data_IF_910881045388
#
_entry.id   IF_910881045388
#
_cell.length_a   1.000
_cell.length_b   1.000
_cell.length_c   1.000
_cell.angle_alpha   90.00
_cell.angle_beta   90.00
_cell.angle_gamma   90.00
#
_symmetry.space_group_name_H-M   'P 1'
#
loop_
_entity.id
_entity.type
_entity.pdbx_description
1 polymer ?
#
# COMPACT_ATOMS: atom_id res chain seq x y z
N UNK A 1 -6.22 -12.62 1.02
CA UNK A 1 -5.68 -13.58 -0.45
C UNK A 1 -4.62 -14.10 -0.24
N UNK A 2 -4.16 -14.62 0.57
CA UNK A 2 -3.34 -15.53 0.05
C UNK A 2 -3.52 -16.82 -0.31
N UNK A 3 -2.78 -17.00 -1.20
CA UNK A 3 -2.63 -18.02 -2.32
C UNK A 3 -2.23 -19.47 -1.64
N UNK A 4 -3.13 -20.78 -2.27
CA UNK A 4 -2.78 -21.70 -1.10
C UNK A 4 -0.56 -21.95 -1.65
N UNK A 5 -0.35 -21.61 -2.88
CA UNK A 5 1.12 -21.71 -2.73
C UNK A 5 1.80 -20.78 -2.11
N UNK A 6 1.74 -19.51 -1.85
CA UNK A 6 2.12 -18.48 -1.21
C UNK A 6 2.61 -18.81 0.27
N UNK A 7 0.93 -19.67 0.60
CA UNK A 7 0.82 -19.71 2.16
C UNK A 7 1.85 -21.02 2.81
N UNK A 8 1.79 -22.47 1.79
CA UNK A 8 3.30 -23.25 2.11
C UNK A 8 4.08 -22.72 1.96
N UNK A 9 4.81 -22.07 0.85
CA UNK A 9 5.86 -21.43 1.07
C UNK A 9 6.15 -20.73 1.87
N UNK A 10 5.66 -19.80 2.47
CA UNK A 10 5.64 -18.98 3.83
C UNK A 10 5.62 -19.76 4.89
N UNK A 11 4.86 -20.62 5.13
CA UNK A 11 5.17 -21.57 5.72
C UNK A 11 6.04 -22.52 5.85
N UNK A 12 7.30 -22.70 4.88
CA UNK A 12 8.12 -23.66 5.06
C UNK A 12 9.82 -22.81 5.12
N UNK A 13 9.07 -21.55 4.62
CA UNK A 13 10.53 -20.43 4.43
C UNK A 13 10.46 -20.13 5.99
N UNK A 14 9.19 -19.86 7.06
CA UNK A 14 8.96 -19.56 8.51
C UNK A 14 10.03 -19.99 9.11
N UNK A 15 9.78 -21.37 9.31
CA UNK A 15 10.26 -22.28 10.34
C UNK A 15 12.20 -22.24 10.11
N UNK A 16 12.54 -22.42 8.70
CA UNK A 16 14.12 -22.04 8.71
C UNK A 16 14.59 -20.45 9.43
N UNK A 17 13.56 -19.53 8.33
CA UNK A 17 13.74 -17.63 9.12
C UNK A 17 13.53 -18.00 10.79
N UNK A 18 12.60 -18.29 11.04
CA UNK A 18 12.76 -18.24 12.75
C UNK A 18 14.04 -18.83 13.48
N UNK A 19 13.92 -20.24 13.15
CA UNK A 19 15.09 -20.89 13.39
C UNK A 19 16.64 -20.02 13.80
N UNK A 20 17.10 -19.63 12.67
CA UNK A 20 18.14 -18.70 12.58
C UNK A 20 18.14 -17.39 13.27
N UNK A 21 17.04 -16.79 13.30
CA UNK A 21 16.55 -15.44 13.92
C UNK A 21 16.71 -15.87 15.34
N UNK A 22 16.49 -17.21 15.76
CA UNK A 22 16.25 -17.59 17.59
C UNK A 22 17.68 -17.92 18.10
N UNK A 23 18.62 -18.68 17.07
CA UNK A 23 19.94 -18.68 17.23
C UNK A 23 21.01 -17.13 17.53
N UNK A 24 20.47 -16.46 16.73
CA UNK A 24 21.61 -14.78 16.79
C UNK A 24 20.68 -13.80 17.55
N UNK A 25 19.54 -13.94 18.77
CA UNK A 25 19.25 -13.57 19.33
C UNK A 25 18.87 -11.92 18.83
N UNK A 26 17.91 -11.34 19.68
CA UNK A 26 17.20 -10.48 19.10
C UNK A 26 17.22 -9.34 18.18
N UNK A 27 16.93 -10.15 16.90
CA UNK A 27 16.54 -9.42 15.47
C UNK A 27 15.55 -9.44 15.60
N UNK A 28 14.39 -8.64 15.19
CA UNK A 28 12.61 -8.79 14.92
C UNK A 28 12.92 -10.05 13.34
N UNK A 29 12.22 -11.09 13.52
CA UNK A 29 11.84 -12.19 12.30
C UNK A 29 11.19 -10.96 11.09
N UNK A 30 11.43 -11.36 9.45
CA UNK A 30 11.06 -10.55 8.46
C UNK A 30 9.41 -10.27 8.30
N UNK A 31 8.87 -11.44 9.20
CA UNK A 31 7.40 -11.51 9.11
C UNK A 31 7.09 -10.19 10.40
N UNK A 32 7.59 -10.12 11.48
CA UNK A 32 7.35 -9.30 12.73
C UNK A 32 8.14 -7.57 12.49
N UNK A 33 8.80 -7.61 11.27
CA UNK A 33 9.35 -6.74 10.22
C UNK A 33 8.09 -5.70 9.81
N UNK A 34 7.57 -6.62 9.07
CA UNK A 34 6.80 -6.20 7.91
C UNK A 34 5.64 -6.47 8.60
N UNK A 35 5.21 -6.75 9.94
CA UNK A 35 4.13 -6.73 10.77
C UNK A 35 3.77 -5.35 11.52
N UNK A 36 4.72 -4.84 11.98
CA UNK A 36 5.01 -3.53 12.77
C UNK A 36 4.96 -2.65 11.53
N UNK A 37 6.00 -2.54 10.68
CA UNK A 37 5.40 -1.84 9.32
C UNK A 37 4.39 -1.21 8.88
N UNK A 38 3.54 -2.20 8.90
CA UNK A 38 2.26 -2.20 8.39
C UNK A 38 1.59 -1.37 9.30
N UNK A 39 1.64 -2.07 10.34
CA UNK A 39 0.71 -1.24 12.05
C UNK A 39 1.35 0.01 11.97
N UNK A 40 2.60 0.51 11.82
CA UNK A 40 2.87 1.88 11.82
C UNK A 40 2.43 3.21 10.42
N UNK A 41 2.40 2.24 9.54
CA UNK A 41 1.40 2.74 8.70
C UNK A 41 0.07 3.32 9.20
N UNK A 42 -0.48 2.14 9.47
CA UNK A 42 -2.26 2.21 9.81
C UNK A 42 -2.67 2.96 10.98
N UNK A 43 -1.71 2.94 11.95
CA UNK A 43 -1.87 3.98 13.32
C UNK A 43 -1.08 5.43 13.09
N UNK A 44 0.06 5.56 11.92
CA UNK A 44 0.06 6.95 11.37
C UNK A 44 -1.43 7.75 10.39
N UNK A 45 -2.04 7.05 9.99
CA UNK A 45 -3.24 7.07 8.75
C UNK A 45 -4.39 7.38 10.17
N UNK A 46 -4.55 6.60 10.98
CA UNK A 46 -5.76 6.85 12.10
C UNK A 46 -5.83 7.52 12.30
N UNK A 47 -4.81 8.43 13.09
CA UNK A 47 -4.17 9.73 13.22
C UNK A 47 -4.64 10.80 12.66
N UNK A 48 -4.03 10.63 11.75
CA UNK A 48 -4.44 11.80 10.49
C UNK A 48 -6.35 11.89 9.91
N UNK A 49 -6.65 10.53 10.43
CA UNK A 49 -7.96 10.29 9.74
C UNK A 49 -8.52 10.86 8.65
N UNK A 50 -7.75 10.17 7.45
CA UNK A 50 -8.17 10.56 6.01
C UNK A 50 -9.38 10.42 5.68
N UNK A 51 -9.97 11.64 4.74
CA UNK A 51 -10.97 11.10 3.90
C UNK A 51 -10.65 10.26 2.32
N UNK A 52 -9.63 10.24 1.87
CA UNK A 52 -9.13 9.75 0.60
C UNK A 52 -7.96 9.49 1.09
N UNK A 53 -7.40 8.04 0.39
CA UNK A 53 -5.95 7.70 0.54
C UNK A 53 -5.51 6.74 -0.78
N UNK A 54 -4.69 7.29 -1.06
CA UNK A 54 -3.81 6.74 -2.65
C UNK A 54 -2.64 5.74 -1.95
N UNK A 55 -2.91 4.84 -2.28
CA UNK A 55 -1.50 3.50 -1.76
C UNK A 55 -1.16 3.07 -3.18
N UNK A 56 0.42 4.02 -3.19
CA UNK A 56 1.10 3.58 -4.38
C UNK A 56 1.88 2.36 -4.12
N UNK A 57 2.17 1.78 -5.24
CA UNK A 57 2.49 0.30 -5.26
C UNK A 57 1.67 -0.86 -4.46
N UNK A 58 0.61 -0.52 -4.41
CA UNK A 58 -0.29 -0.97 -3.36
C UNK A 58 0.18 -2.70 -3.59
N UNK A 59 0.51 -3.46 -4.51
CA UNK A 59 0.83 -4.85 -4.63
C UNK A 59 -0.57 -5.88 -4.31
N UNK A 60 -0.31 -7.00 -3.64
CA UNK A 60 -1.06 -7.69 -2.84
C UNK A 60 -1.92 -7.12 -1.93
N UNK A 61 -1.21 -5.70 -1.21
CA UNK A 61 -1.91 -5.22 0.19
C UNK A 61 -2.93 -5.65 0.09
N UNK A 62 -3.52 -5.62 1.38
CA UNK A 62 -4.72 -5.72 2.11
C UNK A 62 -5.87 -4.90 2.89
N UNK A 63 -4.59 -3.48 2.55
CA UNK A 63 -4.83 -2.40 3.55
C UNK A 63 -6.54 -2.10 2.74
N UNK A 64 -6.18 -1.88 1.73
CA UNK A 64 -7.73 -0.76 0.96
C UNK A 64 -8.65 -1.37 0.99
N UNK A 65 -8.83 -3.15 0.79
CA UNK A 65 -10.21 -3.88 1.21
C UNK A 65 -10.43 -3.50 2.70
N UNK A 66 -9.52 -3.41 3.47
CA UNK A 66 -9.65 -3.30 4.96
C UNK A 66 -10.42 -1.72 5.49
N UNK A 67 -9.63 -0.62 4.60
CA UNK A 67 -9.24 0.61 4.91
C UNK A 67 -11.25 1.15 4.00
N UNK A 68 -11.04 0.48 2.71
CA UNK A 68 -12.56 0.86 2.23
C UNK A 68 -13.93 0.66 3.09
N UNK A 69 -13.61 -1.18 3.06
CA UNK A 69 -14.90 -2.18 3.47
C UNK A 69 -15.25 -1.66 5.38
N UNK A 70 -13.91 -1.48 5.85
CA UNK A 70 -14.29 -1.09 7.88
C UNK A 70 -14.48 0.60 8.07
N UNK A 71 -13.76 1.17 7.64
CA UNK A 71 -14.09 2.73 7.67
C UNK A 71 -14.79 3.76 6.93
N UNK A 72 -14.91 3.15 5.53
CA UNK A 72 -16.21 3.82 4.47
C UNK A 72 -14.55 5.05 3.89
N UNK A 73 -13.62 4.76 4.34
CA UNK A 73 -12.50 5.50 3.08
C UNK A 73 -12.49 5.15 2.25
N UNK A 74 -12.53 6.49 0.93
CA UNK A 74 -12.43 6.38 0.23
C UNK A 74 -10.57 5.52 -0.57
N UNK A 75 -10.83 4.67 -0.95
CA UNK A 75 -9.59 3.99 -1.13
C UNK A 75 -8.81 3.81 -2.93
N UNK A 76 -7.56 4.38 -3.26
CA UNK A 76 -7.21 4.33 -4.48
C UNK A 76 -6.33 3.39 -4.51
N UNK A 77 -6.35 2.34 -5.03
CA UNK A 77 -5.23 1.23 -5.20
C UNK A 77 -4.35 1.90 -6.10
N UNK A 78 -2.78 2.44 -6.48
CA UNK A 78 -2.52 2.53 -7.76
C UNK A 78 -1.25 1.77 -8.10
N UNK A 79 -1.41 1.13 -9.16
CA UNK A 79 0.24 -0.22 -9.10
C UNK A 79 0.22 0.14 -10.84
N UNK A 80 1.30 -1.40 -11.39
CA UNK A 80 0.91 -1.84 -12.69
C UNK A 80 -0.49 -2.47 -13.20
N UNK A 81 -0.62 -2.27 -14.36
CA UNK A 81 -1.73 -2.55 -14.89
C UNK A 81 -2.07 -3.89 -14.78
N UNK A 82 -0.58 -5.14 -14.26
CA UNK A 82 -0.79 -6.61 -14.40
C UNK A 82 -0.77 -6.67 -12.75
N UNK A 83 -0.84 -6.08 -12.01
CA UNK A 83 -0.91 -6.20 -10.24
C UNK A 83 -2.21 -5.99 -10.32
N UNK A 84 -2.65 -4.93 -10.24
CA UNK A 84 -4.04 -4.76 -10.50
C UNK A 84 -5.19 -5.76 -10.95
N UNK A 85 -4.58 -6.49 -12.33
CA UNK A 85 -5.48 -7.27 -12.61
C UNK A 85 -5.48 -8.28 -12.06
N UNK A 86 -4.15 -8.92 -11.66
CA UNK A 86 -4.05 -9.82 -10.58
C UNK A 86 -4.91 -9.88 -8.81
N UNK A 87 -4.71 -8.44 -8.62
CA UNK A 87 -5.81 -8.36 -7.66
C UNK A 87 -6.88 -8.25 -7.25
N UNK A 88 -7.44 -7.58 -8.59
CA UNK A 88 -8.86 -7.88 -8.82
C UNK A 88 -9.23 -9.18 -8.87
N UNK A 89 -8.61 -10.00 -9.55
CA UNK A 89 -9.10 -11.03 -9.44
C UNK A 89 -8.87 -12.20 -8.74
N UNK A 90 -8.17 -11.63 -7.47
CA UNK A 90 -8.07 -12.31 -6.10
C UNK A 90 -9.37 -12.08 -5.31
N UNK A 91 -9.14 -10.99 -5.43
CA UNK A 91 -10.44 -10.20 -5.12
C UNK A 91 -11.86 -10.98 -4.95
N UNK A 92 -12.29 -10.94 -6.37
CA UNK A 92 -13.15 -11.60 -6.90
C UNK A 92 -13.56 -13.05 -6.91
N UNK A 93 -12.22 -14.08 -6.62
CA UNK A 93 -12.28 -15.67 -6.52
C UNK A 93 -12.44 -15.76 -4.93
N UNK A 94 -11.93 -14.49 -4.12
CA UNK A 94 -11.73 -14.96 -2.79
C UNK A 94 -12.24 -14.01 -1.65
N UNK A 95 -12.93 -13.05 -2.03
CA UNK A 95 -13.73 -12.00 -0.91
C UNK A 95 -15.16 -12.39 -1.23
N UNK A 96 -15.90 -12.61 0.13
CA UNK A 96 -16.52 -13.13 0.44
C UNK A 96 -17.61 -11.35 -0.47
N UNK A 97 -19.07 -12.27 -0.68
CA UNK A 97 -20.17 -11.53 -1.41
C UNK A 97 -20.35 -10.18 -0.57
N UNK A 98 -20.54 -10.31 0.14
CA UNK A 98 -21.05 -9.14 1.22
C UNK A 98 -19.76 -8.29 2.07
N UNK A 99 -18.50 -8.71 1.60
CA UNK A 99 -17.51 -7.67 1.77
C UNK A 99 -17.26 -7.46 -0.06
N UNK A 100 -17.44 -7.50 -0.94
CA UNK A 100 -17.27 -7.24 -2.32
C UNK A 100 -18.40 -6.20 -2.36
N UNK A 101 -19.73 -5.91 -1.53
CA UNK A 101 -20.69 -4.94 -1.50
C UNK A 101 -20.19 -4.21 -0.88
N UNK A 102 -19.47 -4.21 0.58
CA UNK A 102 -19.49 -3.33 1.16
C UNK A 102 -17.86 -2.17 0.72
N UNK A 103 -17.26 -3.10 -0.08
CA UNK A 103 -15.75 -2.02 -0.79
C UNK A 103 -17.16 -1.01 -2.08
N UNK A 104 -17.37 -1.61 -2.63
CA UNK A 104 -18.33 -0.96 -3.90
C UNK A 104 -17.47 -0.29 -4.75
N UNK A 105 -18.02 1.20 -4.63
CA UNK A 105 -16.75 2.51 -4.99
C UNK A 105 -16.15 2.60 -4.02
N UNK A 106 -15.65 2.47 -3.31
CA UNK A 106 -15.07 3.02 -1.80
C UNK A 106 -13.31 2.42 -2.21
N UNK A 107 -13.40 0.90 -2.93
CA UNK A 107 -12.23 0.58 -3.38
C UNK A 107 -12.08 0.86 -5.16
N UNK A 108 -10.95 1.77 -5.35
CA UNK A 108 -10.52 1.52 -6.71
C UNK A 108 -9.01 1.46 -7.48
N UNK A 109 -9.16 1.21 -8.35
CA UNK A 109 -8.07 0.37 -9.06
C UNK A 109 -7.22 1.47 -9.96
N UNK A 110 -6.22 2.32 -10.19
CA UNK A 110 -6.02 3.32 -11.10
C UNK A 110 -4.85 2.17 -11.38
N UNK A 111 -4.35 1.88 -12.82
CA UNK A 111 -2.97 1.60 -13.60
C UNK A 111 -2.13 2.36 -13.85
N UNK A 112 -1.09 3.35 -13.09
CA UNK A 112 -0.56 4.29 -13.14
C UNK A 112 1.43 3.75 -12.50
N UNK A 113 2.42 4.06 -13.76
CA UNK A 113 3.34 3.84 -13.53
C UNK A 113 4.12 4.79 -12.73
N UNK A 114 4.67 4.59 -11.70
CA UNK A 114 5.26 6.23 -11.21
C UNK A 114 6.54 6.69 -11.29
N UNK A 115 7.43 6.24 -12.21
CA UNK A 115 7.71 6.58 -12.76
C UNK A 115 7.42 7.04 -14.59
N UNK A 116 6.24 7.31 -14.84
CA UNK A 116 5.65 8.59 -15.85
C UNK A 116 5.57 9.87 -15.68
N UNK A 117 6.29 10.46 -16.62
CA UNK A 117 6.79 11.92 -16.51
C UNK A 117 5.11 12.41 -15.75
N UNK A 118 3.89 12.06 -16.27
CA UNK A 118 2.59 12.47 -16.00
C UNK A 118 1.99 12.31 -14.49
N UNK A 119 2.85 11.16 -13.92
CA UNK A 119 1.98 10.56 -12.92
C UNK A 119 2.05 11.83 -11.60
N UNK A 120 2.52 12.58 -11.69
CA UNK A 120 2.25 13.68 -10.68
C UNK A 120 0.90 14.74 -10.78
N UNK A 121 0.31 14.86 -12.22
CA UNK A 121 -0.81 15.51 -12.84
C UNK A 121 -1.79 14.42 -12.34
N UNK A 122 -1.72 13.27 -12.75
CA UNK A 122 -2.42 12.07 -12.63
C UNK A 122 -3.09 11.52 -10.78
N UNK A 123 -2.08 11.86 -9.95
CA UNK A 123 -2.30 11.89 -8.49
C UNK A 123 -3.00 12.55 -7.95
N UNK A 124 -2.53 14.26 -8.39
CA UNK A 124 -3.41 15.41 -8.12
C UNK A 124 -4.76 15.38 -8.62
N UNK A 125 -5.05 14.84 -10.08
CA UNK A 125 -6.64 14.37 -9.80
C UNK A 125 -7.07 13.30 -9.18
N UNK A 126 -6.61 12.48 -9.19
CA UNK A 126 -7.03 11.81 -7.79
C UNK A 126 -7.10 12.01 -6.83
N UNK A 127 -6.75 13.10 -6.42
CA UNK A 127 -6.76 13.67 -4.66
C UNK A 127 -7.78 14.77 -4.86
N UNK A 128 -8.08 15.08 -5.87
CA UNK A 128 -8.94 16.37 -6.15
C UNK A 128 -9.75 16.60 -5.22
N UNK A 129 -10.64 17.70 -4.93
CA UNK A 129 -11.79 17.47 -3.81
C UNK A 129 -11.73 16.88 -2.30
N UNK A 130 -10.34 15.84 -1.93
CA UNK A 130 -10.35 15.36 -0.62
C UNK A 130 -9.75 16.32 0.57
N UNK A 131 -10.47 16.63 1.67
CA UNK A 131 -10.11 17.59 2.57
C UNK A 131 -8.64 16.63 3.24
N UNK A 132 -8.94 16.14 3.49
CA UNK A 132 -7.80 15.25 4.04
C UNK A 132 -6.84 13.86 3.53
N UNK A 133 -6.27 14.42 2.22
CA UNK A 133 -5.50 12.62 2.08
C UNK A 133 -4.77 12.46 2.41
N UNK A 134 -4.69 11.02 1.79
CA UNK A 134 -3.07 10.56 2.44
C UNK A 134 -2.57 9.79 1.33
N UNK A 135 -0.77 10.11 1.01
CA UNK A 135 -0.41 9.19 0.15
C UNK A 135 0.13 7.96 1.19
N UNK A 136 0.32 6.92 0.39
CA UNK A 136 1.30 5.81 1.13
C UNK A 136 1.29 5.13 0.22
N UNK A 137 3.19 4.48 0.27
CA UNK A 137 3.87 3.91 -0.45
C UNK A 137 4.75 2.74 0.78
N UNK A 138 4.39 1.84 0.90
CA UNK A 138 4.64 0.71 1.48
C UNK A 138 5.61 -0.28 0.80
N UNK A 139 7.23 -0.07 0.93
CA UNK A 139 7.92 -1.37 0.43
C UNK A 139 8.06 -0.87 -0.89
N UNK A 140 8.01 0.45 -1.61
CA UNK A 140 7.89 0.49 -2.67
C UNK A 140 9.67 1.67 -3.39
N UNK A 141 9.98 2.24 -2.45
CA UNK A 141 11.35 3.37 -2.72
C UNK A 141 12.48 2.69 -3.10
N UNK A 142 12.89 1.50 -2.28
CA UNK A 142 13.98 0.76 -2.66
C UNK A 142 14.14 0.15 -4.02
N UNK A 143 12.80 -0.21 -4.49
CA UNK A 143 12.97 -0.22 -6.30
C UNK A 143 13.17 0.89 -6.54
N UNK A 144 12.96 2.13 -6.66
CA UNK A 144 13.59 2.66 -7.31
C UNK A 144 15.03 3.55 -6.96
N UNK A 145 15.45 4.21 -8.64
CA UNK A 145 16.92 5.01 -8.47
C UNK A 145 16.54 5.82 -7.51
N UNK A 146 17.77 6.85 -7.07
CA UNK A 146 18.09 8.14 -6.54
C UNK A 146 16.94 9.29 -7.54
N UNK A 147 16.76 9.45 -8.11
CA UNK A 147 15.96 10.74 -9.18
C UNK A 147 15.25 10.22 -9.35
N UNK A 148 14.76 8.74 -9.80
CA UNK A 148 12.93 8.38 -9.49
C UNK A 148 12.32 8.72 -8.12
N UNK A 149 13.22 8.70 -6.74
CA UNK A 149 12.81 8.94 -6.04
C UNK A 149 12.18 9.99 -5.31
N UNK A 150 13.78 11.22 -5.73
CA UNK A 150 13.28 12.77 -5.86
C UNK A 150 12.06 13.03 -6.44
N UNK A 151 11.84 12.31 -8.08
CA UNK A 151 10.87 12.97 -8.20
C UNK A 151 9.38 12.50 -8.43
N UNK A 152 9.62 11.40 -7.64
CA UNK A 152 7.82 10.47 -6.82
C UNK A 152 7.91 11.96 -5.51
N UNK A 153 8.56 11.63 -4.86
CA UNK A 153 8.30 12.54 -3.89
C UNK A 153 7.71 14.22 -3.93
N UNK A 154 8.65 14.41 -5.50
CA UNK A 154 8.00 16.16 -5.70
C UNK A 154 7.02 15.74 -6.10
N UNK A 155 5.96 14.75 -7.13
CA UNK A 155 5.24 14.97 -7.41
C UNK A 155 4.35 14.80 -6.62
N UNK A 156 4.51 14.01 -5.35
CA UNK A 156 3.30 13.45 -3.94
C UNK A 156 2.98 14.68 -3.27
N UNK A 157 4.44 15.46 -2.91
CA UNK A 157 4.13 17.17 -2.79
C UNK A 157 3.32 17.70 -3.52
N UNK A 158 3.72 17.68 -4.49
CA UNK A 158 2.65 18.94 -5.20
C UNK A 158 1.27 18.16 -5.31
N UNK A 159 0.91 17.38 -5.41
CA UNK A 159 -0.19 16.78 -5.17
C UNK A 159 -0.99 16.87 -4.08
N UNK A 160 -0.28 16.85 -2.72
CA UNK A 160 -0.77 16.87 -1.58
C UNK A 160 -1.28 18.74 -1.29
N UNK A 161 -0.06 19.25 -1.98
CA UNK A 161 0.14 20.68 -1.35
C UNK A 161 -1.25 21.28 -1.25
N UNK A 162 -2.45 21.20 -1.94
CA UNK A 162 -3.62 21.88 -1.97
C UNK A 162 -4.21 21.89 -1.05
N UNK A 163 -4.55 20.44 0.03
CA UNK A 163 -5.29 20.15 1.03
C UNK A 163 -4.41 19.75 2.31
N UNK A 164 -2.77 20.18 2.15
CA UNK A 164 -2.11 19.89 3.27
C UNK A 164 -2.10 18.86 4.02
N UNK A 165 -2.23 17.48 2.84
CA UNK A 165 -2.23 15.99 3.43
C UNK A 165 -1.15 15.35 3.49
N UNK A 166 -1.03 14.50 3.88
CA UNK A 166 0.69 13.63 4.53
C UNK A 166 0.62 12.38 3.29
N UNK A 167 1.86 12.06 3.59
CA UNK A 167 2.60 10.69 2.83
C UNK A 167 3.42 9.88 3.74
N UNK A 168 2.99 9.02 3.88
CA UNK A 168 3.41 8.35 4.65
C UNK A 168 4.29 6.66 3.75
N UNK A 169 5.39 6.50 4.46
CA UNK A 169 6.28 5.38 3.08
C UNK A 169 7.30 5.15 4.48
N UNK A 170 7.88 3.73 3.63
CA UNK A 170 8.79 3.06 4.74
C UNK A 170 10.08 3.37 3.56
N UNK A 171 11.43 3.66 4.51
CA UNK A 171 12.55 3.76 3.38
C UNK A 171 13.74 2.83 4.32
N UNK A 172 14.77 1.98 4.11
CA UNK A 172 15.29 1.69 3.89
C UNK A 172 16.85 2.53 4.32
N UNK A 173 17.10 2.69 4.89
CA UNK A 173 18.36 3.71 5.09
C UNK A 173 19.27 2.45 4.87
N UNK A 174 20.17 2.30 4.11
CA UNK A 174 21.09 1.67 3.55
C UNK A 174 21.91 1.97 4.64
#
# INVERSE_FOLDING_TARGET
>A
YATARGARLFWALRLTIEWSVRVRGAVPTMAQYLGHRHRVIDWTLDRHAPDRIAEIGAGLSRRGTTWAADRGVRYLEIDLPHMLAAKRALIEERAPAALRERLGERLSHHALDVVDPRFGERLGALLEGAERPAVVAEGLLGYLTLPQRVALLTSVRAALAPSGGVFVFDSHLA
#
